data_IF_857154562959
#
_entry.id   IF_857154562959
#
_cell.length_a   1.000
_cell.length_b   1.000
_cell.length_c   1.000
_cell.angle_alpha   90.00
_cell.angle_beta   90.00
_cell.angle_gamma   90.00
#
_symmetry.space_group_name_H-M   'P 1'
#
loop_
_entity.id
_entity.type
_entity.pdbx_description
1 polymer ?
#
# COMPACT_ATOMS: atom_id res chain seq x y z
N UNK A 1 -28.57 17.40 -8.52
CA UNK A 1 -28.62 16.04 -8.94
C UNK A 1 -27.36 15.76 -8.89
N UNK A 2 -26.60 15.24 -9.78
CA UNK A 2 -25.14 14.16 -10.14
C UNK A 2 -24.18 14.73 -9.37
N UNK A 3 -24.40 16.37 -8.40
CA UNK A 3 -23.39 16.82 -8.00
C UNK A 3 -23.62 16.20 -6.68
N UNK A 4 -24.73 16.48 -6.12
CA UNK A 4 -25.22 15.56 -4.90
C UNK A 4 -24.22 13.86 -4.83
N UNK A 5 -24.79 13.24 -5.59
CA UNK A 5 -23.90 12.31 -5.45
C UNK A 5 -22.92 11.57 -5.90
N UNK A 6 -22.14 12.65 -6.61
CA UNK A 6 -20.86 12.74 -7.04
C UNK A 6 -20.31 13.44 -5.69
N UNK A 7 -20.96 13.86 -4.46
CA UNK A 7 -19.79 14.20 -3.04
C UNK A 7 -20.51 13.42 -2.02
N UNK A 8 -21.82 12.58 -2.23
CA UNK A 8 -21.89 11.53 -1.18
C UNK A 8 -21.29 10.43 -1.11
N UNK A 9 -20.64 9.67 -2.04
CA UNK A 9 -19.55 8.63 -2.09
C UNK A 9 -18.53 8.80 -1.08
N UNK A 10 -17.42 10.15 -1.67
CA UNK A 10 -16.61 10.45 -0.89
C UNK A 10 -16.96 10.74 0.58
N UNK A 11 -18.06 11.30 0.97
CA UNK A 11 -18.57 11.08 2.38
C UNK A 11 -18.81 10.39 3.04
N UNK A 12 -19.31 9.33 2.53
CA UNK A 12 -19.95 8.23 3.06
C UNK A 12 -17.98 7.59 3.61
N UNK A 13 -17.58 7.31 2.65
CA UNK A 13 -15.96 6.73 2.84
C UNK A 13 -15.17 7.81 3.74
N UNK A 14 -15.33 8.84 3.70
CA UNK A 14 -14.90 9.86 5.14
C UNK A 14 -15.24 9.60 6.48
N UNK A 15 -16.92 9.43 6.47
CA UNK A 15 -17.54 8.90 7.72
C UNK A 15 -17.42 7.23 8.10
N UNK A 16 -17.09 6.10 7.16
CA UNK A 16 -16.49 5.22 7.71
C UNK A 16 -15.20 4.61 8.08
N UNK A 17 -14.25 6.07 7.90
CA UNK A 17 -12.41 6.17 8.21
C UNK A 17 -12.45 5.83 10.15
N UNK A 18 -13.18 6.43 10.88
CA UNK A 18 -13.47 5.58 12.07
C UNK A 18 -13.50 4.66 12.74
N UNK A 19 -14.33 3.92 12.19
CA UNK A 19 -14.84 2.67 12.25
C UNK A 19 -13.80 1.69 11.81
N UNK A 20 -13.12 2.02 9.96
CA UNK A 20 -11.88 0.86 10.04
C UNK A 20 -10.85 1.23 11.20
N UNK A 21 -10.24 2.42 11.15
CA UNK A 21 -9.64 2.52 12.25
C UNK A 21 -9.74 2.25 13.34
N UNK A 22 -10.98 1.76 14.20
CA UNK A 22 -11.29 1.19 15.32
C UNK A 22 -11.51 -0.44 14.86
N UNK A 23 -11.48 -0.63 14.45
CA UNK A 23 -11.43 -1.95 13.72
C UNK A 23 -10.08 -2.91 13.88
N UNK A 24 -9.51 -2.01 12.75
CA UNK A 24 -8.20 -2.72 12.76
C UNK A 24 -7.23 -2.05 13.82
N UNK A 25 -7.04 -1.24 14.29
CA UNK A 25 -6.52 -0.74 15.76
C UNK A 25 -6.28 -1.67 16.47
N UNK A 26 -8.14 -1.98 16.79
CA UNK A 26 -8.34 -2.99 18.30
C UNK A 26 -8.19 -4.13 17.73
N UNK A 27 -8.14 -4.90 16.76
CA UNK A 27 -7.69 -6.12 16.16
C UNK A 27 -6.22 -6.37 15.94
N UNK A 28 -5.39 -5.56 15.83
CA UNK A 28 -4.08 -5.59 15.30
C UNK A 28 -3.19 -5.06 16.06
N UNK A 29 -3.07 -3.60 16.76
CA UNK A 29 -1.92 -2.94 17.69
C UNK A 29 -1.23 -3.58 18.45
N UNK A 30 -0.45 -3.83 18.61
CA UNK A 30 0.67 -4.49 19.92
C UNK A 30 0.36 -3.90 20.93
N UNK A 31 -0.37 -2.55 21.22
CA UNK A 31 -0.85 -2.34 22.53
C UNK A 31 -2.18 -2.71 22.59
N UNK A 32 -2.64 -3.34 21.91
CA UNK A 32 -4.31 -4.02 21.97
C UNK A 32 -4.38 -4.81 23.65
N UNK A 33 -5.16 -4.17 24.33
CA UNK A 33 -5.56 -4.14 25.35
C UNK A 33 -6.26 -5.32 25.77
N UNK A 34 -6.87 -6.26 24.32
CA UNK A 34 -7.09 -7.20 24.35
C UNK A 34 -6.40 -8.44 25.23
N UNK A 35 -4.91 -8.38 25.05
CA UNK A 35 -3.88 -9.11 25.64
C UNK A 35 -4.50 -10.77 25.25
N UNK A 36 -4.52 -11.87 25.70
CA UNK A 36 -5.02 -13.55 25.56
C UNK A 36 -6.64 -13.23 24.94
N UNK A 37 -7.24 -12.30 24.62
CA UNK A 37 -8.70 -12.19 24.55
C UNK A 37 -8.84 -13.06 23.02
N UNK A 38 -9.63 -13.39 22.71
CA UNK A 38 -9.99 -14.89 22.35
C UNK A 38 -9.50 -14.74 20.67
N UNK A 39 -8.62 -15.44 19.96
CA UNK A 39 -8.73 -15.30 18.69
C UNK A 39 -9.88 -15.09 17.94
N UNK A 40 -10.85 -15.45 18.34
CA UNK A 40 -12.24 -15.11 17.75
C UNK A 40 -12.78 -14.08 17.94
N UNK A 41 -12.24 -13.72 19.07
CA UNK A 41 -13.30 -11.66 18.96
C UNK A 41 -12.25 -11.21 17.86
N UNK A 42 -11.12 -11.25 17.71
CA UNK A 42 -10.12 -10.44 16.72
C UNK A 42 -10.27 -11.07 15.31
N UNK A 43 -10.39 -11.77 15.33
CA UNK A 43 -11.17 -12.92 14.01
C UNK A 43 -12.05 -12.06 13.59
N UNK A 44 -13.09 -11.80 13.90
CA UNK A 44 -14.56 -11.59 13.96
C UNK A 44 -14.38 -9.76 13.83
N UNK A 45 -13.37 -9.53 14.55
CA UNK A 45 -13.53 -7.98 14.36
C UNK A 45 -12.99 -7.51 12.69
N UNK A 46 -11.82 -7.99 12.12
CA UNK A 46 -11.49 -8.59 10.74
C UNK A 46 -12.44 -8.86 9.56
N UNK A 47 -13.03 -9.73 10.39
CA UNK A 47 -14.62 -10.13 9.39
C UNK A 47 -15.47 -8.76 8.96
N UNK A 48 -15.65 -8.41 10.43
CA UNK A 48 -16.48 -7.23 9.48
C UNK A 48 -15.96 -6.15 9.06
N UNK A 49 -14.49 -6.29 9.00
CA UNK A 49 -13.94 -5.25 8.31
C UNK A 49 -13.55 -5.17 6.85
N UNK A 50 -13.51 -6.51 6.46
CA UNK A 50 -13.36 -7.24 5.52
C UNK A 50 -14.70 -6.90 4.75
N UNK A 51 -15.84 -7.49 5.44
CA UNK A 51 -16.99 -7.42 4.78
C UNK A 51 -17.49 -5.49 4.55
N UNK A 52 -17.10 -4.93 5.23
CA UNK A 52 -17.39 -3.40 5.52
C UNK A 52 -16.11 -2.93 4.09
N UNK A 53 -15.39 -3.04 3.98
CA UNK A 53 -14.34 -2.93 2.95
C UNK A 53 -14.71 -3.49 1.50
N UNK A 54 -15.41 -4.76 1.33
CA UNK A 54 -16.18 -4.86 -0.13
C UNK A 54 -17.23 -4.14 -0.21
N UNK A 55 -17.97 -3.58 0.67
CA UNK A 55 -19.45 -3.27 0.95
C UNK A 55 -19.34 -1.92 -0.07
N UNK A 56 -18.38 -1.07 0.66
CA UNK A 56 -17.68 0.06 0.25
C UNK A 56 -17.23 0.26 -0.99
N UNK A 57 -16.38 -0.67 -1.48
CA UNK A 57 -15.41 -1.38 -2.84
C UNK A 57 -17.36 -1.47 -4.04
N UNK A 58 -18.14 -2.12 -3.76
CA UNK A 58 -19.12 -2.39 -4.80
C UNK A 58 -19.98 -1.24 -4.90
N UNK A 59 -20.35 -0.42 -3.33
CA UNK A 59 -20.76 1.06 -3.40
C UNK A 59 -20.14 1.94 -4.34
N UNK A 60 -18.81 2.13 -3.94
CA UNK A 60 -18.01 2.72 -5.64
C UNK A 60 -18.16 2.38 -6.86
N UNK A 61 -17.86 0.89 -6.92
CA UNK A 61 -18.16 1.06 -8.26
C UNK A 61 -19.61 0.81 -8.87
N UNK A 62 -20.36 0.83 -7.91
CA UNK A 62 -21.57 0.95 -8.76
C UNK A 62 -21.92 2.41 -9.21
N UNK A 63 -21.70 3.38 -8.36
CA UNK A 63 -21.42 4.99 -8.38
C UNK A 63 -21.08 5.04 -9.95
N UNK A 64 -19.54 4.82 -10.11
CA UNK A 64 -19.06 4.60 -10.92
C UNK A 64 -19.48 4.15 -12.25
N UNK A 65 -20.23 3.27 -12.36
CA UNK A 65 -20.80 2.31 -13.38
C UNK A 65 -21.91 3.16 -14.14
N UNK A 66 -22.75 4.17 -13.27
CA UNK A 66 -23.61 5.05 -13.42
C UNK A 66 -22.92 6.86 -13.90
N UNK A 67 -21.52 6.63 -14.17
CA UNK A 67 -20.51 7.88 -14.32
C UNK A 67 -20.60 9.30 -13.00
N UNK A 68 -21.33 8.47 -11.94
CA UNK A 68 -21.08 9.89 -10.60
C UNK A 68 -19.84 9.87 -10.31
N UNK A 69 -18.81 9.28 -10.11
CA UNK A 69 -17.26 9.09 -9.34
C UNK A 69 -16.70 8.89 -11.16
N UNK A 70 -15.90 9.68 -10.54
CA UNK A 70 -14.41 9.25 -11.45
C UNK A 70 -13.26 8.06 -10.56
N UNK A 71 -12.76 7.11 -10.97
CA UNK A 71 -11.65 6.86 -10.71
C UNK A 71 -10.47 6.50 -11.32
N UNK A 72 -10.07 7.64 -12.29
CA UNK A 72 -9.18 8.15 -12.60
C UNK A 72 -8.54 9.20 -12.12
N UNK A 73 -7.36 9.11 -12.01
CA UNK A 73 -6.29 9.63 -10.88
C UNK A 73 -6.26 11.25 -11.44
N UNK A 74 -6.56 12.13 -12.41
CA UNK A 74 -6.91 13.24 -12.36
C UNK A 74 -8.09 14.31 -11.92
N UNK A 75 -8.80 13.41 -11.61
CA UNK A 75 -10.37 14.04 -11.10
C UNK A 75 -10.04 14.41 -9.31
N UNK A 76 -10.63 15.77 -9.21
CA UNK A 76 -10.58 16.10 -7.96
C UNK A 76 -11.44 15.25 -6.23
N UNK A 77 -12.46 14.29 -7.32
CA UNK A 77 -12.79 13.95 -6.27
C UNK A 77 -12.77 12.19 -6.68
N UNK A 78 -11.49 12.11 -6.73
CA UNK A 78 -11.20 10.63 -7.17
C UNK A 78 -11.12 10.00 -6.16
N UNK A 79 -12.14 8.70 -5.88
CA UNK A 79 -12.72 7.99 -5.03
C UNK A 79 -11.72 6.22 -5.29
N UNK A 80 -10.82 6.29 -6.94
CA UNK A 80 -9.93 4.75 -6.42
C UNK A 80 -9.51 4.26 -5.45
N UNK A 81 -9.28 5.10 -4.65
CA UNK A 81 -8.95 4.12 -3.36
C UNK A 81 -9.73 4.75 -2.29
N UNK A 82 -9.58 3.79 -1.14
CA UNK A 82 -9.88 4.47 0.16
C UNK A 82 -9.19 4.10 1.45
N UNK A 83 -9.59 4.61 2.67
CA UNK A 83 -8.60 4.05 3.82
C UNK A 83 -9.36 3.52 4.30
N UNK A 84 -8.30 1.82 4.76
CA UNK A 84 -9.53 0.69 5.47
C UNK A 84 -8.99 0.38 6.86
N UNK A 85 -8.33 1.81 7.53
CA UNK A 85 -7.55 1.13 8.78
C UNK A 85 -6.21 2.01 9.16
N UNK A 86 -5.45 2.05 10.39
CA UNK A 86 -4.43 2.11 10.80
C UNK A 86 -4.05 1.64 12.19
N UNK A 87 -2.88 1.07 12.32
CA UNK A 87 -2.68 0.06 13.94
C UNK A 87 -1.21 -0.15 13.45
N UNK A 88 -1.13 -0.40 15.26
CA UNK A 88 0.66 0.39 15.29
C UNK A 88 0.91 -1.22 15.45
N UNK A 89 2.43 -1.55 14.97
CA UNK A 89 3.06 -2.67 14.76
C UNK A 89 4.19 -2.82 16.34
N UNK A 90 4.98 -1.73 16.50
CA UNK A 90 5.33 -1.70 18.10
C UNK A 90 4.99 0.26 18.35
N UNK A 91 5.72 0.38 18.84
CA UNK A 91 5.60 2.00 19.88
C UNK A 91 6.34 2.66 18.70
N UNK A 92 6.85 2.61 17.94
CA UNK A 92 7.35 3.74 16.72
C UNK A 92 6.53 3.40 15.56
N UNK A 93 6.07 1.99 15.29
CA UNK A 93 5.43 1.72 13.48
C UNK A 93 4.65 1.81 13.14
N UNK A 94 3.49 2.65 12.69
CA UNK A 94 2.34 2.69 12.07
C UNK A 94 1.94 2.28 11.21
N UNK A 95 1.26 1.38 10.73
CA UNK A 95 0.63 1.11 9.56
C UNK A 95 -0.59 1.56 9.09
N UNK A 96 -0.67 2.26 7.88
CA UNK A 96 -1.78 2.73 7.33
C UNK A 96 -2.56 1.77 6.14
N UNK A 97 -3.86 0.87 6.02
CA UNK A 97 -4.33 0.07 4.96
C UNK A 97 -5.35 1.00 3.90
N UNK A 98 -4.73 0.73 2.77
CA UNK A 98 -5.76 1.44 1.76
C UNK A 98 -5.92 0.73 0.90
N UNK A 99 -7.22 0.53 0.04
CA UNK A 99 -7.54 -0.54 -1.10
C UNK A 99 -7.81 0.40 -1.86
N UNK A 100 -7.70 -0.04 -3.22
CA UNK A 100 -7.98 0.54 -4.47
C UNK A 100 -9.60 -0.50 -4.92
N UNK A 101 -10.61 0.70 -5.32
CA UNK A 101 -11.81 0.10 -6.44
C UNK A 101 -11.21 -0.36 -7.57
N UNK A 102 -10.36 -0.06 -8.31
CA UNK A 102 -9.78 -0.61 -9.55
C UNK A 102 -8.41 -0.37 -9.75
N UNK A 103 -8.25 -1.76 -10.20
CA UNK A 103 -6.72 -2.35 -10.41
C UNK A 103 -6.10 -1.06 -11.11
N UNK A 104 -5.02 0.25 -10.25
CA UNK A 104 -5.19 1.09 -11.29
C UNK A 104 -3.53 0.27 -12.27
N UNK A 105 -3.45 0.88 -13.07
CA UNK A 105 -2.07 0.28 -13.80
C UNK A 105 -1.07 1.03 -13.65
N UNK A 106 0.41 0.10 -13.07
CA UNK A 106 1.28 0.43 -12.63
C UNK A 106 2.49 0.20 -13.46
N UNK A 107 2.88 1.22 -13.73
CA UNK A 107 4.60 0.97 -14.83
C UNK A 107 5.68 0.83 -14.36
N UNK A 108 6.05 -0.82 -14.16
CA UNK A 108 7.47 -0.79 -13.03
C UNK A 108 8.74 -0.38 -14.30
N UNK A 109 9.40 0.27 -13.87
CA UNK A 109 10.89 0.33 -14.59
C UNK A 109 11.93 -0.53 -14.85
N UNK A 110 11.32 -1.71 -13.66
CA UNK A 110 12.11 -3.25 -14.22
C UNK A 110 11.20 -4.35 -14.12
N UNK A 111 11.63 -5.28 -15.26
CA UNK A 111 10.57 -6.95 -14.98
C UNK A 111 9.86 -6.66 -13.99
N UNK A 112 8.21 -7.45 -14.06
CA UNK A 112 7.71 -7.40 -14.98
C UNK A 112 6.75 -5.91 -14.90
N UNK A 113 7.74 -5.42 -16.60
CA UNK A 113 6.74 -3.96 -16.68
C UNK A 113 5.60 -3.29 -16.48
N UNK A 114 4.45 -4.67 -16.60
CA UNK A 114 2.94 -3.93 -15.95
C UNK A 114 2.30 -5.08 -14.94
N UNK A 115 1.94 -3.97 -13.87
CA UNK A 115 1.43 -4.13 -12.54
C UNK A 115 0.30 -3.45 -12.55
N UNK A 116 -0.53 -4.15 -11.34
CA UNK A 116 -1.90 -3.54 -10.88
C UNK A 116 -1.89 -3.67 -9.76
N UNK A 117 -1.90 -2.37 -8.82
CA UNK A 117 -1.95 -2.56 -7.34
C UNK A 117 -3.68 -2.36 -7.23
N UNK A 118 -3.77 -3.37 -5.81
CA UNK A 118 -4.86 -3.60 -5.34
C UNK A 118 -5.05 -3.16 -4.16
N UNK A 119 -4.28 -3.18 -3.03
CA UNK A 119 -4.05 -2.50 -2.06
C UNK A 119 -2.74 -1.63 -1.95
N UNK A 120 -2.20 -0.44 -0.90
CA UNK A 120 -1.39 0.04 -0.45
C UNK A 120 -1.43 -0.38 1.32
N UNK A 121 -0.18 -0.30 1.64
CA UNK A 121 0.00 -0.25 2.96
C UNK A 121 1.29 1.01 2.95
N UNK A 122 1.10 2.35 3.94
CA UNK A 122 2.30 3.59 4.42
C UNK A 122 2.69 2.74 5.69
N UNK A 123 3.59 2.84 5.76
CA UNK A 123 4.58 2.30 7.32
C UNK A 123 5.23 3.61 7.83
N UNK A 124 4.73 4.48 8.44
CA UNK A 124 5.41 5.59 8.88
C UNK A 124 6.02 5.09 10.01
N UNK A 125 7.20 5.94 10.41
CA UNK A 125 7.88 5.77 11.84
C UNK A 125 7.91 7.07 12.23
N UNK A 126 7.11 6.59 13.85
CA UNK A 126 7.51 7.76 14.60
C UNK A 126 9.35 7.78 15.26
N UNK A 127 9.84 9.15 15.22
CA UNK A 127 11.03 9.34 15.73
C UNK A 127 10.18 9.88 16.45
N UNK A 128 11.10 9.89 18.39
CA UNK A 128 11.22 10.28 19.34
C UNK A 128 11.89 11.75 18.72
N UNK A 129 11.31 12.87 19.63
CA UNK A 129 11.96 14.09 19.32
C UNK A 129 13.59 14.76 20.11
N UNK A 130 14.45 13.25 19.50
CA UNK A 130 16.07 13.18 20.03
C UNK A 130 16.50 14.16 19.16
N UNK A 131 17.07 15.49 19.02
CA UNK A 131 17.97 16.35 19.16
C UNK A 131 17.23 16.94 17.49
N UNK A 132 17.16 18.22 17.47
CA UNK A 132 16.75 19.34 16.69
C UNK A 132 18.23 19.67 15.77
N UNK A 133 19.74 19.14 15.42
CA UNK A 133 20.52 19.57 15.18
C UNK A 133 20.80 18.63 13.52
N UNK A 134 19.97 17.53 13.52
CA UNK A 134 20.10 16.11 12.38
C UNK A 134 18.86 16.39 11.90
N UNK A 135 18.20 17.24 11.25
CA UNK A 135 16.84 17.74 10.19
C UNK A 135 16.76 16.91 9.29
N UNK A 136 18.23 16.47 8.76
CA UNK A 136 18.48 15.49 6.88
C UNK A 136 17.81 13.97 6.95
N UNK A 137 17.86 13.58 8.26
CA UNK A 137 17.10 12.03 8.62
C UNK A 137 15.77 11.56 8.94
N UNK A 138 14.59 12.77 8.33
CA UNK A 138 13.34 12.12 8.46
C UNK A 138 13.06 10.87 7.51
N UNK A 139 13.23 9.51 8.10
CA UNK A 139 12.96 8.15 7.23
C UNK A 139 11.72 8.59 6.19
N UNK A 140 11.87 8.60 5.42
CA UNK A 140 10.59 8.79 4.33
C UNK A 140 9.75 7.19 4.84
N UNK A 141 8.46 7.46 4.73
CA UNK A 141 7.51 6.39 4.90
C UNK A 141 7.82 5.25 3.94
N UNK A 142 7.96 4.29 4.27
CA UNK A 142 7.86 3.16 3.13
C UNK A 142 6.71 2.35 2.88
N UNK A 143 6.12 2.90 1.29
CA UNK A 143 5.14 2.41 0.83
C UNK A 143 5.23 0.93 0.29
N UNK A 144 3.42 -0.10 0.65
CA UNK A 144 4.00 -1.57 0.14
C UNK A 144 2.82 -1.58 -0.95
N UNK A 145 2.58 -2.44 -1.59
CA UNK A 145 1.47 -2.53 -2.13
C UNK A 145 1.59 -3.97 -2.72
N UNK A 146 -0.30 -4.35 -2.33
CA UNK A 146 -0.66 -5.92 -3.56
C UNK A 146 -0.98 -5.41 -4.95
N UNK A 147 -0.09 -6.37 -5.19
CA UNK A 147 -0.13 -6.45 -6.90
C UNK A 147 -0.54 -7.82 -7.65
N UNK A 148 -1.15 -7.62 -8.45
CA UNK A 148 -0.98 -8.92 -9.29
C UNK A 148 -0.70 -8.37 -10.88
N UNK A 149 0.31 -9.48 -11.28
CA UNK A 149 0.69 -9.67 -12.82
C UNK A 149 -0.18 -10.14 -13.99
N UNK A 150 -0.54 -9.81 -15.03
CA UNK A 150 -1.39 -11.00 -15.91
C UNK A 150 -0.28 -11.82 -16.61
N UNK A 151 -0.45 -13.16 -16.55
CA UNK A 151 0.19 -13.72 -17.01
C UNK A 151 -0.55 -14.93 -18.28
N UNK A 152 -1.36 -13.77 -19.12
CA UNK A 152 -2.28 -14.33 -19.91
C UNK A 152 -1.35 -14.37 -21.35
N UNK A 153 -1.18 -15.70 -21.84
CA UNK A 153 -0.46 -15.89 -23.06
C UNK A 153 -2.01 -15.10 -23.87
N UNK A 154 -1.90 -14.33 -25.44
CA UNK A 154 -2.78 -13.85 -26.31
C UNK A 154 -3.86 -14.52 -26.66
N UNK A 155 -3.88 -15.78 -26.27
CA UNK A 155 -4.81 -16.83 -26.37
C UNK A 155 -5.63 -17.72 -25.59
N UNK A 156 -5.37 -17.06 -24.42
CA UNK A 156 -6.05 -17.99 -23.28
C UNK A 156 -7.46 -17.17 -22.98
N UNK A 157 -8.89 -17.46 -23.05
CA UNK A 157 -10.01 -16.71 -22.43
C UNK A 157 -9.87 -16.47 -20.96
N UNK A 158 -9.00 -17.29 -20.21
CA UNK A 158 -8.97 -16.64 -19.20
C UNK A 158 -7.49 -16.15 -18.48
N UNK A 159 -7.70 -14.82 -18.19
CA UNK A 159 -6.11 -13.82 -17.19
C UNK A 159 -5.93 -15.01 -16.41
N UNK A 160 -4.52 -15.17 -16.59
CA UNK A 160 -3.89 -15.58 -15.04
C UNK A 160 -3.27 -15.00 -14.32
N UNK A 161 -3.77 -14.26 -13.28
CA UNK A 161 -3.47 -13.12 -12.35
C UNK A 161 -2.35 -14.32 -11.33
N UNK A 162 -1.23 -13.63 -10.92
CA UNK A 162 0.08 -13.81 -10.35
C UNK A 162 -0.21 -12.83 -9.48
N UNK A 163 -0.81 -12.65 -7.83
CA UNK A 163 -0.37 -11.94 -7.16
C UNK A 163 0.62 -12.11 -5.90
N UNK A 164 0.80 -10.88 -5.41
CA UNK A 164 2.22 -10.65 -4.72
C UNK A 164 2.41 -9.42 -4.31
N UNK A 165 3.32 -9.63 -3.03
CA UNK A 165 3.74 -7.86 -1.90
C UNK A 165 5.00 -7.82 -2.30
N UNK A 166 5.29 -6.18 -2.71
CA UNK A 166 6.18 -5.93 -2.83
C UNK A 166 6.66 -4.39 -2.37
N UNK A 167 7.49 -3.88 -2.19
CA UNK A 167 7.72 -2.49 -1.30
C UNK A 167 8.39 -1.50 -2.96
N UNK A 168 7.86 0.09 -2.14
CA UNK A 168 8.22 0.63 -3.57
C UNK A 168 9.33 1.07 -2.97
N UNK A 169 10.03 1.23 -3.88
CA UNK A 169 11.61 1.84 -4.04
C UNK A 169 12.10 2.97 -4.48
N UNK A 170 12.32 4.48 -3.96
CA UNK A 170 12.80 4.99 -5.13
C UNK A 170 14.15 4.81 -5.69
N UNK A 171 14.16 5.10 -7.04
CA UNK A 171 15.16 4.35 -8.32
C UNK A 171 16.37 5.95 -8.06
N UNK A 172 16.88 5.89 -7.04
CA UNK A 172 17.67 7.41 -6.78
C UNK A 172 19.09 7.15 -7.48
N UNK A 173 19.51 7.79 -8.26
CA UNK A 173 20.79 7.96 -8.95
C UNK A 173 21.12 7.18 -9.69
N UNK A 174 21.06 7.92 -11.49
CA UNK A 174 22.44 8.02 -12.28
C UNK A 174 22.67 9.63 -12.15
N UNK A 175 23.80 9.38 -11.42
CA UNK A 175 23.80 10.62 -11.67
C UNK A 175 25.46 10.94 -12.58
N UNK A 176 25.13 10.44 -13.51
CA UNK A 176 26.14 10.94 -14.80
C UNK A 176 25.13 10.59 -15.72
N UNK A 177 24.46 11.41 -16.13
CA UNK A 177 23.90 11.66 -17.60
C UNK A 177 23.61 13.28 -17.39
N UNK A 178 24.57 14.41 -17.83
CA UNK A 178 24.51 15.25 -18.38
C UNK A 178 23.59 16.33 -19.02
N UNK A 179 22.21 15.51 -18.80
CA UNK A 179 21.50 15.68 -20.80
C UNK A 179 20.01 15.92 -19.60
N UNK A 180 19.80 17.15 -19.85
CA UNK A 180 18.69 18.20 -19.63
C UNK A 180 17.23 18.01 -20.60
N UNK A 181 17.92 16.82 -21.31
CA UNK A 181 16.52 16.22 -22.58
C UNK A 181 16.12 14.75 -21.92
N UNK A 182 17.05 14.43 -21.13
CA UNK A 182 16.65 12.46 -20.26
C UNK A 182 15.61 13.38 -19.59
N UNK A 183 15.00 14.51 -18.91
CA UNK A 183 13.90 14.54 -17.97
C UNK A 183 13.10 15.12 -18.88
N UNK A 184 12.95 15.81 -19.81
CA UNK A 184 11.49 16.10 -20.62
C UNK A 184 10.90 14.99 -21.22
N UNK A 185 11.52 13.85 -21.52
CA UNK A 185 11.03 12.83 -22.65
C UNK A 185 10.58 11.41 -21.57
N UNK A 186 10.94 11.31 -20.35
CA UNK A 186 10.62 10.19 -20.09
C UNK A 186 9.22 10.70 -18.62
N UNK A 187 8.09 9.88 -19.44
CA UNK A 187 6.48 9.68 -19.09
C UNK A 187 6.69 8.30 -17.24
N UNK A 188 7.89 7.53 -17.36
CA UNK A 188 7.99 6.75 -16.59
C UNK A 188 8.51 7.33 -15.28
N UNK A 189 7.62 7.30 -13.76
CA UNK A 189 7.76 7.48 -12.59
C UNK A 189 9.09 6.65 -12.63
N UNK A 190 10.08 7.51 -11.81
CA UNK A 190 11.20 6.63 -11.80
C UNK A 190 11.44 5.72 -10.29
N UNK A 191 10.13 4.67 -10.18
CA UNK A 191 10.34 3.94 -9.34
C UNK A 191 10.20 2.82 -9.21
N UNK A 192 10.70 1.96 -8.49
CA UNK A 192 10.46 -0.07 -8.90
C UNK A 192 10.03 -0.19 -8.07
N UNK A 193 9.19 -1.67 -7.95
CA UNK A 193 8.67 -2.54 -6.86
C UNK A 193 9.53 -3.75 -7.06
N UNK A 194 10.08 -3.51 -5.77
CA UNK A 194 10.88 -4.68 -5.09
C UNK A 194 9.78 -5.77 -4.91
N UNK A 195 10.40 -6.67 -5.06
CA UNK A 195 9.19 -8.14 -4.97
C UNK A 195 9.72 -8.44 -3.09
N UNK A 196 8.39 -8.99 -2.37
CA UNK A 196 8.48 -9.08 -1.36
C UNK A 196 7.98 -10.90 -1.14
N UNK A 197 7.11 -10.88 -1.75
CA UNK A 197 6.26 -12.21 -1.19
C UNK A 197 5.28 -12.61 -2.32
N UNK A 198 5.33 -13.85 -3.23
CA UNK A 198 3.93 -14.11 -3.91
C UNK A 198 3.45 -14.69 -3.46
N UNK A 199 1.87 -14.61 -3.55
CA UNK A 199 1.13 -15.35 -2.66
C UNK A 199 0.57 -16.31 -3.68
N UNK A 200 0.20 -16.29 -5.35
CA UNK A 200 -0.47 -17.03 -5.76
C UNK A 200 -1.12 -16.62 -6.87
N UNK A 201 -2.30 -17.29 -7.08
CA UNK A 201 -3.35 -16.49 -8.53
C UNK A 201 -4.33 -16.80 -7.96
N UNK A 202 -4.77 -16.73 -6.70
CA UNK A 202 -6.19 -16.67 -5.98
C UNK A 202 -5.66 -15.06 -5.40
N UNK A 203 -7.05 -14.28 -5.79
CA UNK A 203 -6.77 -12.67 -4.91
C UNK A 203 -7.02 -13.21 -3.58
N UNK A 204 -5.93 -12.58 -2.55
CA UNK A 204 -6.34 -12.90 -1.09
C UNK A 204 -7.18 -11.39 -0.96
N UNK A 205 -7.71 -12.39 0.66
CA UNK A 205 -8.65 -11.44 1.00
C UNK A 205 -8.22 -9.59 1.95
N UNK A 206 -8.70 -8.65 2.10
CA UNK A 206 -8.07 -7.46 2.53
C UNK A 206 -6.74 -7.85 3.65
N UNK A 207 -7.65 -8.68 4.25
CA UNK A 207 -7.32 -9.03 6.00
C UNK A 207 -6.29 -10.62 6.30
N UNK A 208 -6.09 -11.08 5.27
CA UNK A 208 -4.83 -12.13 4.75
C UNK A 208 -3.79 -11.53 3.90
N UNK A 209 -4.11 -10.38 2.90
CA UNK A 209 -2.72 -9.68 2.37
C UNK A 209 -2.38 -8.89 3.58
N UNK A 210 -3.14 -8.21 4.74
CA UNK A 210 -2.49 -7.52 5.46
C UNK A 210 -1.81 -8.35 6.38
N UNK A 211 -2.41 -9.54 6.95
CA UNK A 211 -1.59 -10.49 7.45
C UNK A 211 -0.05 -11.14 6.77
N UNK A 212 -0.37 -11.30 5.69
CA UNK A 212 1.33 -11.80 5.25
C UNK A 212 2.40 -10.54 5.08
N UNK A 213 1.62 -9.37 4.75
CA UNK A 213 2.65 -8.19 4.75
C UNK A 213 3.27 -8.28 6.38
N UNK A 214 2.37 -7.97 7.42
CA UNK A 214 2.89 -8.24 8.68
C UNK A 214 3.48 -9.07 9.38
N UNK A 215 3.54 -10.32 9.24
CA UNK A 215 4.40 -11.42 8.83
C UNK A 215 5.61 -11.55 7.96
N UNK A 216 5.79 -10.67 7.20
CA UNK A 216 6.82 -10.50 6.10
C UNK A 216 8.00 -9.62 6.31
N UNK A 217 7.36 -8.51 7.30
CA UNK A 217 7.67 -7.61 8.01
C UNK A 217 8.39 -8.09 9.60
N UNK A 218 7.78 -8.94 10.51
CA UNK A 218 8.36 -9.04 11.91
C UNK A 218 9.41 -10.48 11.08
N UNK A 219 9.49 -11.45 10.27
CA UNK A 219 10.57 -12.45 9.75
C UNK A 219 11.46 -11.78 9.49
N UNK A 220 11.87 -10.36 9.04
CA UNK A 220 12.91 -9.87 8.92
C UNK A 220 13.43 -8.78 10.06
N UNK A 221 14.40 -9.49 10.59
CA UNK A 221 15.00 -8.88 11.47
C UNK A 221 16.65 -8.05 10.99
N UNK A 222 16.95 -8.27 9.66
CA UNK A 222 17.97 -8.00 8.85
C UNK A 222 17.79 -7.30 8.00
N UNK A 223 17.38 -6.09 7.67
CA UNK A 223 17.62 -5.07 6.39
C UNK A 223 18.46 -4.14 7.60
N UNK A 224 19.25 -4.10 7.61
CA UNK A 224 20.39 -2.92 7.94
C UNK A 224 20.02 -1.82 6.79
N UNK A 225 19.85 -0.85 6.99
CA UNK A 225 19.91 0.35 6.19
C UNK A 225 21.29 0.46 5.96
N UNK A 226 21.57 0.63 4.02
CA UNK A 226 22.99 0.76 4.06
C UNK A 226 23.75 1.58 4.60
N UNK A 227 24.44 1.63 5.60
CA UNK A 227 25.06 2.58 5.89
C UNK A 227 26.27 2.64 4.78
N UNK A 228 26.56 3.84 3.85
CA UNK A 228 27.47 4.04 2.85
C UNK A 228 28.59 4.46 4.03
N UNK A 229 29.74 3.81 3.77
CA UNK A 229 30.94 4.50 3.93
C UNK A 229 31.74 3.63 5.15
N UNK A 230 32.26 2.49 5.51
CA UNK A 230 33.03 2.03 5.67
C UNK A 230 34.45 0.97 5.17
N UNK A 231 34.34 1.62 3.83
CA UNK A 231 35.76 0.79 3.55
C UNK A 231 36.80 1.90 3.96
N UNK A 232 37.84 1.46 4.50
CA UNK A 232 39.01 1.39 4.98
C UNK A 232 40.03 0.60 5.33
N UNK A 233 40.84 0.12 4.31
CA UNK A 233 41.66 -0.89 4.40
C UNK A 233 42.75 -0.89 4.94
N UNK A 234 43.60 -1.59 5.89
CA UNK A 234 44.34 -1.23 6.65
C UNK A 234 45.64 -0.84 5.64
N UNK A 235 46.18 0.24 5.89
CA UNK A 235 47.99 0.39 5.15
C UNK A 235 48.67 0.36 6.11
N UNK A 236 49.66 -0.82 5.20
CA UNK A 236 50.91 -1.27 5.62
C UNK A 236 51.48 -0.42 7.23
#
# INVERSE_FOLDING_TARGET
>A
MKEQFAKAVPTILQMCQPYFEYLESTARSYSSSLGTLQLSVRKRLLEISEQLALRLEQLVLMYASFSFVSLQDPDPFNVSSFFCGCFWLSEWLQVSVFRFCISAPYTAACLPRILYKKMCWNLDVLEEEVDARDRRRRQRPAYYFLCFRDMGREKAVKMKKVWSIGRWVPLIDRQHSSDILHSVLCPQTMVDLQPLLTIGFEEPSHTLATYLLVQTLSASPCAPLPCPGASREPLH
#
